data_IF_851309947384
#
_entry.id   IF_851309947384
#
_cell.length_a   1.000
_cell.length_b   1.000
_cell.length_c   1.000
_cell.angle_alpha   90.00
_cell.angle_beta   90.00
_cell.angle_gamma   90.00
#
_symmetry.space_group_name_H-M   'P 1'
#
loop_
_entity.id
_entity.type
_entity.pdbx_description
1 polymer ?
#
# COMPACT_ATOMS: atom_id res chain seq x y z
N UNK A 1 -9.72 6.59 -8.17
CA UNK A 1 -9.40 5.32 -7.70
C UNK A 1 -8.04 5.85 -6.58
N UNK A 2 -7.38 5.99 -7.04
CA UNK A 2 -6.28 6.88 -6.09
C UNK A 2 -6.60 7.33 -4.93
N UNK A 3 -7.27 8.77 -5.10
CA UNK A 3 -8.07 8.85 -3.41
C UNK A 3 -8.90 7.77 -2.82
N UNK A 4 -9.83 7.30 -3.38
CA UNK A 4 -10.11 6.17 -2.46
C UNK A 4 -9.33 4.82 -1.98
N UNK A 5 -8.30 4.29 -2.62
CA UNK A 5 -6.91 3.63 -1.97
C UNK A 5 -6.81 4.27 -0.59
N UNK A 6 -6.31 5.55 -0.90
CA UNK A 6 -5.86 6.34 0.28
C UNK A 6 -7.14 6.35 1.40
N UNK A 7 -8.11 6.67 0.45
CA UNK A 7 -8.84 6.57 2.17
C UNK A 7 -9.25 5.52 3.06
N UNK A 8 -9.44 4.36 2.48
CA UNK A 8 -9.33 2.78 2.85
C UNK A 8 -7.47 2.66 3.53
N UNK A 9 -7.07 3.24 3.16
CA UNK A 9 -5.66 2.89 3.88
C UNK A 9 -5.28 4.16 5.26
N UNK A 10 -5.82 5.19 5.53
CA UNK A 10 -5.85 6.36 6.28
C UNK A 10 -4.72 6.52 6.73
N UNK A 11 -4.27 7.17 8.29
CA UNK A 11 -3.26 7.35 8.15
C UNK A 11 -2.12 6.54 8.08
N UNK A 12 -1.97 5.30 7.27
CA UNK A 12 -1.21 4.25 7.50
C UNK A 12 0.42 4.34 6.66
N UNK A 13 -0.16 5.31 5.04
CA UNK A 13 0.40 6.13 4.35
C UNK A 13 0.12 7.55 4.36
N UNK A 14 1.18 8.08 3.64
CA UNK A 14 1.35 9.43 3.56
C UNK A 14 0.08 9.73 2.25
N UNK A 15 0.28 9.10 1.58
CA UNK A 15 -0.16 9.31 0.09
C UNK A 15 -0.35 7.78 -1.15
N UNK A 16 -1.06 7.72 -2.29
CA UNK A 16 -1.03 6.79 -2.90
C UNK A 16 -0.97 7.26 -4.53
N UNK A 17 -0.22 7.03 -4.69
CA UNK A 17 0.26 7.47 -6.25
C UNK A 17 0.72 6.46 -7.41
N UNK A 18 0.90 6.63 -8.66
CA UNK A 18 1.92 5.74 -9.86
C UNK A 18 2.86 5.62 -9.89
N UNK A 19 3.32 4.38 -9.60
CA UNK A 19 4.95 4.81 -10.01
C UNK A 19 5.03 4.75 -11.82
N UNK A 20 6.51 4.91 -11.61
CA UNK A 20 7.31 5.17 -13.09
C UNK A 20 8.09 4.24 -13.16
N UNK A 21 8.53 3.69 -12.29
CA UNK A 21 9.71 2.39 -12.02
C UNK A 21 9.32 1.10 -11.99
N UNK A 22 8.03 0.68 -11.44
CA UNK A 22 7.80 -0.51 -11.18
C UNK A 22 7.28 -1.40 -12.66
N UNK A 23 7.49 -2.82 -12.71
CA UNK A 23 7.46 -3.39 -13.68
C UNK A 23 6.46 -4.47 -13.44
N UNK A 24 7.43 -5.19 -12.77
CA UNK A 24 6.77 -6.67 -12.69
C UNK A 24 5.92 -6.60 -10.95
N UNK A 25 5.86 -6.09 -9.72
CA UNK A 25 5.53 -5.85 -8.87
C UNK A 25 4.28 -4.74 -9.28
N UNK A 26 2.84 -5.37 -8.78
CA UNK A 26 1.55 -4.35 -8.28
C UNK A 26 2.20 -3.18 -7.57
N UNK A 27 2.35 -2.71 -6.52
CA UNK A 27 3.08 -1.95 -5.81
C UNK A 27 3.88 -1.82 -4.68
N UNK A 28 4.74 -0.94 -4.22
CA UNK A 28 5.85 -0.86 -3.52
C UNK A 28 5.61 0.35 -2.76
N UNK A 29 5.99 -0.01 -1.34
CA UNK A 29 6.46 1.36 -0.64
C UNK A 29 7.97 2.10 -1.14
N UNK A 30 7.30 3.26 -0.53
CA UNK A 30 8.74 4.71 -0.57
C UNK A 30 8.78 5.66 0.44
N UNK A 31 9.77 6.11 1.08
CA UNK A 31 9.50 7.54 1.88
C UNK A 31 9.84 8.23 0.97
N UNK A 32 8.83 9.88 1.05
CA UNK A 32 8.85 10.44 0.40
C UNK A 32 10.25 11.30 -0.20
N UNK A 33 10.48 12.28 -0.91
CA UNK A 33 12.06 13.05 -1.42
C UNK A 33 11.85 14.12 -0.39
N UNK A 34 12.58 14.07 1.09
CA UNK A 34 12.79 14.81 1.69
C UNK A 34 12.16 14.38 3.11
N UNK A 35 11.58 13.29 3.06
CA UNK A 35 11.57 12.29 4.42
C UNK A 35 13.09 11.85 5.22
N UNK A 36 12.55 11.79 6.48
CA UNK A 36 13.88 11.43 7.27
C UNK A 36 14.27 10.72 6.89
N UNK A 37 16.28 10.32 6.17
CA UNK A 37 16.91 9.80 5.50
C UNK A 37 17.55 8.89 6.73
N UNK A 38 17.94 7.95 6.39
CA UNK A 38 18.65 6.58 7.71
C UNK A 38 19.62 7.34 8.58
N UNK A 39 20.34 8.15 7.84
CA UNK A 39 21.63 8.75 8.50
C UNK A 39 20.86 10.03 9.60
N UNK A 40 19.82 10.61 9.11
CA UNK A 40 19.10 11.84 9.81
C UNK A 40 18.39 10.80 10.94
N UNK A 41 17.95 9.66 10.57
CA UNK A 41 17.55 8.89 11.96
C UNK A 41 18.48 8.94 13.35
N UNK A 42 19.48 8.08 12.43
CA UNK A 42 20.90 7.97 13.43
C UNK A 42 20.75 9.56 14.30
N UNK A 43 21.15 10.61 13.73
CA UNK A 43 21.05 11.58 14.08
C UNK A 43 19.95 12.10 15.31
N UNK A 44 18.60 11.83 14.88
CA UNK A 44 18.02 11.72 16.07
C UNK A 44 17.99 11.58 17.33
N UNK A 45 18.37 10.13 17.27
CA UNK A 45 18.91 8.53 18.19
C UNK A 45 19.87 9.57 18.95
N UNK A 46 21.10 10.00 18.41
CA UNK A 46 22.02 10.06 19.08
C UNK A 46 22.24 11.67 20.00
N UNK A 47 20.68 12.12 19.53
CA UNK A 47 20.78 14.01 19.84
C UNK A 47 19.38 12.86 21.28
N UNK A 48 18.90 11.93 21.45
CA UNK A 48 18.17 11.72 22.44
C UNK A 48 16.47 12.22 21.93
N UNK A 49 16.19 12.90 21.04
CA UNK A 49 15.03 13.38 20.27
C UNK A 49 14.16 11.87 19.84
N UNK A 50 13.08 11.88 19.92
CA UNK A 50 12.27 11.26 19.51
C UNK A 50 12.29 11.61 17.39
N UNK A 51 12.31 10.21 17.17
CA UNK A 51 12.43 10.12 15.77
C UNK A 51 11.07 10.08 14.88
N UNK A 52 10.43 11.39 14.05
CA UNK A 52 9.23 11.67 13.37
C UNK A 52 8.89 10.35 12.71
N UNK A 53 7.86 9.96 13.18
CA UNK A 53 7.12 8.69 12.52
C UNK A 53 6.59 9.49 10.71
N UNK A 54 7.47 8.57 9.79
CA UNK A 54 8.04 9.21 8.51
C UNK A 54 6.86 8.16 8.08
N UNK A 55 5.50 8.53 7.81
CA UNK A 55 4.59 7.93 7.00
C UNK A 55 5.18 7.45 4.98
N UNK A 56 4.72 6.12 4.86
CA UNK A 56 5.10 6.09 3.46
C UNK A 56 4.34 6.55 2.16
N UNK A 57 4.99 5.97 0.85
CA UNK A 57 3.91 6.15 -0.13
C UNK A 57 3.64 5.04 -0.75
N UNK A 58 2.20 4.77 -0.79
CA UNK A 58 2.13 3.24 -1.44
C UNK A 58 2.15 3.76 -3.10
N UNK A 59 3.02 3.54 -3.89
CA UNK A 59 2.96 3.33 -5.45
C UNK A 59 2.60 2.19 -5.66
N UNK A 60 1.98 2.44 -7.04
CA UNK A 60 1.02 1.53 -7.76
C UNK A 60 1.12 1.06 -9.25
N UNK A 61 1.86 0.15 -9.82
CA UNK A 61 2.15 0.23 -11.10
C UNK A 61 0.73 0.18 -11.89
N UNK A 62 0.74 0.80 -12.98
CA UNK A 62 -0.51 1.24 -13.96
C UNK A 62 -0.40 0.17 -15.07
N UNK A 63 0.44 -0.65 -15.25
CA UNK A 63 1.09 -1.50 -15.59
C UNK A 63 0.34 -3.13 -15.38
N UNK A 64 0.30 -2.68 -14.16
CA UNK A 64 0.02 -4.48 -13.88
C UNK A 64 -1.57 -4.79 -13.97
N UNK A 65 -1.80 -5.96 -14.46
CA UNK A 65 -3.11 -6.68 -14.53
C UNK A 65 -4.18 -6.33 -13.05
N UNK A 66 -3.88 -6.14 -11.92
CA UNK A 66 -4.61 -5.54 -10.92
C UNK A 66 -5.00 -4.29 -10.86
N UNK A 67 -4.43 -3.46 -11.69
CA UNK A 67 -4.83 -1.94 -11.94
C UNK A 67 -5.51 -1.82 -12.57
N UNK A 68 -5.62 -2.79 -13.79
CA UNK A 68 -7.01 -2.64 -14.74
C UNK A 68 -8.69 -3.07 -14.02
N UNK A 69 -8.44 -4.14 -13.53
CA UNK A 69 -9.37 -4.90 -12.95
C UNK A 69 -9.94 -3.73 -11.93
N UNK A 70 -8.72 -3.42 -10.85
CA UNK A 70 -9.65 -2.16 -10.01
C UNK A 70 -10.17 -1.00 -10.50
N UNK A 71 -9.61 -0.53 -11.93
CA UNK A 71 -10.10 0.72 -12.32
C UNK A 71 -11.73 0.32 -13.03
N UNK A 72 -11.39 -0.92 -13.62
CA UNK A 72 -13.11 -1.28 -14.08
C UNK A 72 -13.69 -1.59 -12.96
N UNK A 73 -13.53 -2.20 -11.94
CA UNK A 73 -14.32 -2.54 -10.69
C UNK A 73 -14.63 -0.97 -10.07
N UNK A 74 -13.69 0.66 -10.13
CA UNK A 74 -14.36 1.48 -9.72
C UNK A 74 -15.17 2.27 -10.57
N UNK A 75 -15.12 1.91 -12.37
CA UNK A 75 -16.14 2.60 -12.78
C UNK A 75 -17.63 1.86 -12.51
N UNK A 76 -17.38 0.30 -12.79
CA UNK A 76 -18.55 -0.15 -12.58
C UNK A 76 -19.39 -0.29 -11.03
N UNK A 77 -18.92 0.32 -10.10
CA UNK A 77 -19.15 0.55 -9.16
C UNK A 77 -18.29 0.68 -7.83
N UNK A 78 -18.33 1.82 -7.79
CA UNK A 78 -17.29 3.29 -7.06
C UNK A 78 -17.83 3.12 -6.06
N UNK A 79 -18.74 2.48 -5.46
CA UNK A 79 -19.13 2.23 -3.93
C UNK A 79 -18.53 0.77 -3.34
N UNK A 80 -17.82 -0.05 -3.49
CA UNK A 80 -17.52 -1.25 -3.77
C UNK A 80 -17.24 -1.28 -2.28
N UNK A 81 -16.89 -2.22 -1.47
CA UNK A 81 -16.05 -2.32 -0.30
C UNK A 81 -14.77 -3.06 -0.71
N UNK A 82 -14.95 -3.74 -2.02
CA UNK A 82 -13.95 -4.65 -2.26
C UNK A 82 -12.83 -3.84 -2.83
N UNK A 83 -13.06 -2.50 -3.25
CA UNK A 83 -11.87 -1.26 -3.17
C UNK A 83 -10.73 -1.08 -2.07
N UNK A 84 -11.91 -1.39 -1.00
CA UNK A 84 -10.76 -1.15 0.29
C UNK A 84 -10.61 -2.77 0.72
N UNK A 85 -10.60 -3.81 0.43
CA UNK A 85 -10.14 -4.85 0.12
C UNK A 85 -8.87 -4.96 -0.63
N UNK A 86 -8.88 -4.21 -1.56
CA UNK A 86 -7.56 -4.46 -2.01
C UNK A 86 -6.61 -3.37 -1.97
N UNK A 87 -6.62 -2.35 -1.82
CA UNK A 87 -6.15 -1.98 -0.34
C UNK A 87 -5.24 -2.10 0.50
N UNK A 88 -6.07 -2.74 1.04
CA UNK A 88 -5.09 -3.53 2.23
C UNK A 88 -4.56 -4.72 1.25
N UNK A 89 -4.95 -5.42 0.82
CA UNK A 89 -4.28 -6.28 0.56
C UNK A 89 -2.97 -5.86 -0.64
N UNK A 90 -2.94 -4.71 -1.17
CA UNK A 90 -1.93 -4.46 -2.29
C UNK A 90 -0.61 -3.81 -1.32
N UNK A 91 -1.38 -2.89 -0.29
CA UNK A 91 -0.19 -2.25 0.84
C UNK A 91 0.38 -3.64 1.99
N UNK A 92 -0.16 -4.62 2.14
CA UNK A 92 0.09 -6.10 2.86
C UNK A 92 1.11 -6.19 1.39
N UNK A 93 1.31 -6.35 0.48
CA UNK A 93 1.80 -6.96 -0.59
C UNK A 93 3.36 -6.28 -0.39
N UNK A 94 2.94 -4.94 -0.69
CA UNK A 94 4.11 -4.30 -0.69
C UNK A 94 5.28 -4.40 0.78
N UNK A 95 4.66 -4.62 2.01
CA UNK A 95 5.18 -4.68 3.41
C UNK A 95 6.06 -6.00 3.10
N UNK A 96 5.19 -7.01 2.54
CA UNK A 96 5.74 -8.49 2.64
C UNK A 96 7.04 -8.29 1.29
N UNK A 97 6.67 -7.44 0.16
CA UNK A 97 8.03 -7.65 -0.71
C UNK A 97 9.06 -7.06 -0.59
N UNK A 98 9.27 -6.27 0.86
CA UNK A 98 10.65 -5.62 1.59
C UNK A 98 10.99 -6.37 2.53
N UNK A 99 10.33 -7.26 2.69
CA UNK A 99 10.51 -8.03 4.51
C UNK A 99 9.97 -7.81 5.38
N UNK A 100 8.91 -7.09 5.17
CA UNK A 100 8.40 -6.31 6.54
C UNK A 100 6.39 -7.33 6.54
N UNK A 101 6.39 -7.03 7.73
CA UNK A 101 4.92 -7.72 8.03
C UNK A 101 3.57 -6.44 7.73
N UNK A 102 2.66 -7.21 7.60
CA UNK A 102 1.02 -6.74 7.45
C UNK A 102 0.73 -6.33 8.71
N UNK A 103 0.59 -4.70 8.80
CA UNK A 103 0.07 -4.52 9.89
C UNK A 103 -1.01 -5.17 10.77
N UNK A 104 -1.89 -5.99 10.03
CA UNK A 104 -2.82 -7.26 10.89
C UNK A 104 -2.33 -8.15 9.72
N UNK A 105 -1.55 -9.19 10.18
CA UNK A 105 -1.55 -10.26 9.64
C UNK A 105 -2.76 -11.21 9.45
N UNK A 106 -3.70 -11.41 10.70
CA UNK A 106 -4.89 -11.80 10.85
C UNK A 106 -5.57 -11.45 9.32
N UNK A 107 -6.06 -10.28 9.64
CA UNK A 107 -7.30 -9.60 8.27
C UNK A 107 -6.19 -9.50 7.11
N UNK A 108 -5.42 -9.48 6.60
CA UNK A 108 -4.67 -9.95 5.52
C UNK A 108 -4.50 -11.29 5.03
N UNK A 109 -4.18 -12.04 6.05
CA UNK A 109 -4.98 -13.75 5.53
C UNK A 109 -6.33 -13.83 5.38
N UNK A 110 -7.15 -13.67 6.39
CA UNK A 110 -8.29 -13.29 5.95
C UNK A 110 -8.83 -12.85 4.37
N UNK A 111 -8.43 -12.00 3.82
CA UNK A 111 -8.66 -11.03 2.61
C UNK A 111 -7.87 -11.70 1.57
N UNK A 112 -7.11 -12.55 1.88
CA UNK A 112 -6.53 -13.31 0.48
C UNK A 112 -7.11 -14.69 0.42
N UNK A 113 -7.68 -14.77 2.17
CA UNK A 113 -9.03 -16.10 1.89
C UNK A 113 -9.62 -16.09 0.70
N UNK A 114 -10.33 -14.72 1.53
CA UNK A 114 -11.77 -14.48 0.86
C UNK A 114 -11.70 -14.29 -0.60
N UNK A 115 -10.64 -13.69 -0.97
CA UNK A 115 -9.60 -13.77 -2.87
C UNK A 115 -10.02 -15.23 -3.01
N UNK A 116 -9.44 -16.35 -2.86
CA UNK A 116 -9.31 -17.62 -3.02
C UNK A 116 -10.68 -17.82 -3.23
N UNK A 117 -11.57 -17.79 -2.14
CA UNK A 117 -13.09 -18.50 -2.47
C UNK A 117 -13.75 -18.09 -3.29
N UNK A 118 -13.64 -16.65 -3.35
CA UNK A 118 -13.87 -15.70 -4.94
C UNK A 118 -13.48 -16.17 -6.03
N UNK A 119 -12.73 -16.05 -6.11
CA UNK A 119 -11.74 -17.02 -7.24
C UNK A 119 -12.21 -18.24 -8.18
N UNK A 120 -12.79 -18.91 -7.03
CA UNK A 120 -12.56 -20.45 -7.12
C UNK A 120 -14.26 -20.86 -7.70
N UNK A 121 -15.52 -19.83 -7.28
CA UNK A 121 -16.40 -19.61 -7.56
C UNK A 121 -17.08 -18.16 -7.86
#
# INVERSE_FOLDING_TARGET
>A
LLEMLKGALGDRVKEVRLSSRLTESAACLVTDEGDLSPQLEKMFKAMGQAVPDVKRILELNPGHPVMAALQRLHETNPGSSVIGEYAELLYGQALIAEGGQPTDPAGFARLVAGLMVRAAG
#
